data_IF_171920108416
#
_entry.id   IF_171920108416
#
_cell.length_a   1.000
_cell.length_b   1.000
_cell.length_c   1.000
_cell.angle_alpha   90.00
_cell.angle_beta   90.00
_cell.angle_gamma   90.00
#
_symmetry.space_group_name_H-M   'P 1'
#
loop_
_entity.id
_entity.type
_entity.pdbx_description
1 polymer ?
#
# COMPACT_ATOMS: atom_id res chain seq x y z
N UNK A 1 -13.27 12.25 4.88
CA UNK A 1 -12.26 11.73 3.42
C UNK A 1 -12.86 11.19 2.24
N UNK A 2 -12.06 12.24 1.14
CA UNK A 2 -12.57 11.43 -0.15
C UNK A 2 -11.95 10.81 -1.32
N UNK A 3 -10.94 9.96 -0.50
CA UNK A 3 -9.97 8.84 -1.21
C UNK A 3 -9.91 8.31 0.10
N UNK A 4 -9.44 7.27 -1.09
CA UNK A 4 -8.87 5.50 0.15
C UNK A 4 -7.31 5.46 0.95
N UNK A 5 -6.57 7.28 1.00
CA UNK A 5 -5.40 7.20 1.44
C UNK A 5 -5.40 6.59 3.05
N UNK A 6 -6.70 6.32 3.73
CA UNK A 6 -6.53 6.35 5.62
C UNK A 6 -6.03 6.71 6.49
N UNK A 7 -5.55 7.84 6.22
CA UNK A 7 -4.76 8.92 6.75
C UNK A 7 -5.59 9.93 7.75
N UNK A 8 -6.90 9.26 8.11
CA UNK A 8 -7.93 10.17 8.69
C UNK A 8 -7.69 9.22 10.21
N UNK A 9 -7.01 7.80 9.98
CA UNK A 9 -7.31 7.09 11.15
C UNK A 9 -5.42 7.07 11.48
N UNK A 10 -4.91 7.59 11.51
CA UNK A 10 -3.63 7.36 11.76
C UNK A 10 -3.04 8.97 12.54
N UNK A 11 -2.27 8.49 13.78
CA UNK A 11 -1.34 10.11 14.20
C UNK A 11 -0.49 10.13 13.64
N UNK A 12 0.01 9.41 12.16
CA UNK A 12 1.05 10.16 11.54
C UNK A 12 0.81 11.64 10.72
N UNK A 13 2.14 11.97 10.87
CA UNK A 13 1.91 13.45 10.12
C UNK A 13 3.32 14.00 9.17
N UNK A 14 3.18 14.09 7.95
CA UNK A 14 4.07 14.57 6.88
C UNK A 14 4.41 15.89 6.93
N UNK A 15 5.93 16.53 6.93
CA UNK A 15 6.01 17.87 6.35
C UNK A 15 7.07 18.04 5.54
N UNK A 16 6.75 19.23 4.33
CA UNK A 16 8.17 19.23 3.94
C UNK A 16 8.56 20.34 3.56
N UNK A 17 9.88 20.53 3.85
CA UNK A 17 10.55 21.89 4.59
C UNK A 17 11.91 21.67 3.89
N UNK A 18 12.50 22.66 3.00
CA UNK A 18 13.83 22.66 2.13
C UNK A 18 14.27 21.60 0.85
N UNK A 19 12.46 21.09 0.90
CA UNK A 19 12.69 20.15 -0.30
C UNK A 19 12.91 18.46 0.28
N UNK A 20 12.92 18.40 1.90
CA UNK A 20 13.10 17.47 2.69
C UNK A 20 11.79 17.21 3.14
N UNK A 21 11.16 15.45 2.96
CA UNK A 21 10.14 15.25 3.43
C UNK A 21 10.20 14.65 4.83
N UNK A 22 9.67 14.94 6.45
CA UNK A 22 10.18 14.33 7.20
C UNK A 22 9.13 13.84 8.11
N UNK A 23 8.79 12.56 8.46
CA UNK A 23 7.56 12.18 9.03
C UNK A 23 7.01 11.74 10.73
N UNK A 24 6.24 12.24 11.72
CA UNK A 24 6.27 11.54 12.50
C UNK A 24 5.15 11.02 13.31
N UNK A 25 4.97 10.96 14.48
CA UNK A 25 3.84 10.35 15.36
C UNK A 25 3.53 10.99 16.32
N UNK A 26 2.10 11.42 16.30
CA UNK A 26 1.62 12.64 17.89
C UNK A 26 0.34 12.38 17.42
N UNK A 27 -0.20 11.52 18.63
CA UNK A 27 -1.93 11.67 19.04
C UNK A 27 -2.71 12.91 18.72
N UNK A 28 -1.88 14.15 19.22
CA UNK A 28 -2.54 15.61 18.43
C UNK A 28 -3.18 15.36 17.22
N UNK A 29 -2.18 15.00 16.41
CA UNK A 29 -3.09 14.87 14.66
C UNK A 29 -3.93 13.91 14.53
N UNK A 30 -3.85 13.19 15.17
CA UNK A 30 -5.26 12.06 15.19
C UNK A 30 -6.23 12.97 14.97
N UNK A 31 -7.08 12.87 13.70
CA UNK A 31 -8.99 13.27 14.20
C UNK A 31 -9.78 12.55 15.01
N UNK A 32 -10.64 13.89 15.92
CA UNK A 32 -10.89 13.21 16.76
C UNK A 32 -12.69 12.42 16.66
N UNK A 33 -12.92 12.80 15.11
CA UNK A 33 -14.12 12.55 14.39
C UNK A 33 -14.02 12.31 13.30
N UNK A 34 -14.58 11.10 12.36
CA UNK A 34 -14.31 10.85 10.57
C UNK A 34 -15.83 10.61 10.27
N UNK A 35 -16.27 11.40 9.34
CA UNK A 35 -16.90 10.88 8.51
C UNK A 35 -17.00 10.60 7.17
N UNK A 36 -17.08 9.28 7.31
CA UNK A 36 -17.66 8.80 5.80
C UNK A 36 -18.64 8.88 5.00
N UNK A 37 -18.60 9.25 4.19
CA UNK A 37 -20.05 10.12 2.98
C UNK A 37 -19.47 9.45 1.94
N UNK A 38 -19.28 8.23 1.00
CA UNK A 38 -19.84 7.69 -0.37
C UNK A 38 -20.26 9.04 -1.23
N UNK A 39 -21.08 9.66 -1.01
CA UNK A 39 -21.46 10.24 -1.91
C UNK A 39 -20.30 11.32 -2.41
N UNK A 40 -19.45 11.86 -1.42
CA UNK A 40 -18.33 12.50 -1.59
C UNK A 40 -17.60 12.17 -2.17
N UNK A 41 -17.22 10.44 -2.53
CA UNK A 41 -16.38 9.69 -3.27
C UNK A 41 -16.94 9.82 -4.80
N UNK A 42 -17.85 9.48 -5.09
CA UNK A 42 -18.78 9.71 -6.56
C UNK A 42 -17.75 10.51 -7.71
N UNK A 43 -17.08 11.44 -7.45
CA UNK A 43 -16.51 12.54 -8.40
C UNK A 43 -14.70 11.78 -8.38
N UNK A 44 -14.71 10.73 -7.60
CA UNK A 44 -13.42 10.53 -7.55
C UNK A 44 -12.87 9.54 -8.77
N UNK A 45 -11.94 10.12 -9.66
CA UNK A 45 -11.12 9.69 -10.86
C UNK A 45 -11.33 8.17 -11.03
N UNK A 46 -11.64 7.26 -11.61
CA UNK A 46 -11.40 6.18 -11.67
C UNK A 46 -9.75 5.65 -11.71
N UNK A 47 -8.88 6.17 -11.98
CA UNK A 47 -7.66 5.98 -11.62
C UNK A 47 -6.96 6.36 -10.67
N UNK A 48 -7.61 7.24 -9.77
CA UNK A 48 -7.15 7.55 -8.36
C UNK A 48 -7.66 7.04 -7.43
N UNK A 49 -8.91 6.57 -7.96
CA UNK A 49 -9.91 5.58 -7.30
C UNK A 49 -9.36 3.84 -7.10
N UNK A 50 -8.54 4.07 -7.81
CA UNK A 50 -7.77 2.09 -7.86
C UNK A 50 -6.45 2.41 -7.27
N UNK A 51 -5.52 3.32 -8.05
CA UNK A 51 -4.02 3.43 -7.26
C UNK A 51 -4.60 3.90 -5.43
N UNK A 52 -5.58 4.67 -4.99
CA UNK A 52 -5.89 5.07 -3.84
C UNK A 52 -6.14 3.87 -2.94
N UNK A 53 -6.99 2.88 -3.72
CA UNK A 53 -7.16 1.90 -3.11
C UNK A 53 -6.26 0.49 -3.03
N UNK A 54 -5.46 0.25 -4.26
CA UNK A 54 -4.52 -0.68 -4.01
C UNK A 54 -3.53 0.17 -2.93
N UNK A 55 -3.38 1.67 -2.80
CA UNK A 55 -2.61 2.00 -1.43
C UNK A 55 -2.77 1.58 -0.02
N UNK A 56 -4.22 1.62 -0.03
CA UNK A 56 -5.17 1.05 1.52
C UNK A 56 -4.90 -0.01 1.78
N UNK A 57 -5.10 -1.14 0.32
CA UNK A 57 -4.26 -2.61 0.69
C UNK A 57 -3.68 -2.90 1.19
N UNK A 58 -2.19 -1.98 0.65
CA UNK A 58 -0.51 -2.03 1.61
C UNK A 58 -0.89 -1.91 2.47
N UNK A 59 -1.73 -1.09 3.66
CA UNK A 59 -1.55 -0.98 4.83
C UNK A 59 -1.80 -2.31 5.55
N UNK A 60 -3.08 -2.79 5.17
CA UNK A 60 -3.56 -4.61 5.45
C UNK A 60 -2.88 -4.96 4.94
N UNK A 61 -1.93 -5.37 3.73
CA UNK A 61 -1.23 -6.28 3.73
C UNK A 61 0.17 -6.37 4.45
N UNK A 62 0.85 -5.25 4.93
CA UNK A 62 2.15 -5.11 5.63
C UNK A 62 1.63 -5.31 7.10
N UNK A 63 0.39 -5.20 7.75
CA UNK A 63 -0.28 -5.38 9.29
C UNK A 63 -0.45 -6.80 9.51
N UNK A 64 -0.45 -7.18 8.51
CA UNK A 64 -0.37 -9.17 8.49
C UNK A 64 0.82 -9.55 9.04
N UNK A 65 1.83 -8.98 8.89
CA UNK A 65 3.21 -9.27 9.23
C UNK A 65 3.82 -8.16 10.15
N UNK A 66 3.61 -7.16 10.39
CA UNK A 66 3.95 -6.10 11.13
C UNK A 66 4.54 -6.85 12.78
N UNK A 67 5.65 -6.33 13.47
CA UNK A 67 5.90 -7.13 14.55
C UNK A 67 5.20 -6.67 15.71
N UNK A 68 3.86 -5.57 15.96
CA UNK A 68 3.47 -5.61 16.54
C UNK A 68 1.76 -5.63 16.40
N UNK A 69 1.60 -6.60 14.96
CA UNK A 69 0.13 -7.03 15.14
C UNK A 69 -0.12 -7.79 16.18
N UNK A 70 -1.44 -7.33 16.24
CA UNK A 70 -2.78 -7.83 17.30
C UNK A 70 -4.05 -9.27 16.56
N UNK A 71 -4.63 -9.99 16.77
CA UNK A 71 -5.34 -10.20 16.69
C UNK A 71 -6.75 -9.67 15.86
N UNK A 72 -6.67 -8.82 16.64
CA UNK A 72 -8.16 -7.79 16.33
C UNK A 72 -7.52 -6.92 14.81
N UNK A 73 -6.33 -6.37 15.10
CA UNK A 73 -5.56 -5.88 13.59
C UNK A 73 -5.47 -7.35 12.19
N UNK A 74 -5.38 -8.28 12.76
CA UNK A 74 -5.35 -9.15 11.51
C UNK A 74 -6.64 -9.76 10.96
N UNK A 75 -7.92 -8.96 11.51
CA UNK A 75 -9.15 -9.28 11.30
C UNK A 75 -9.52 -8.35 10.56
N UNK A 76 -9.02 -6.98 11.42
CA UNK A 76 -9.12 -5.66 10.41
C UNK A 76 -8.68 -6.17 9.10
N UNK A 77 -7.68 -5.92 8.94
CA UNK A 77 -6.33 -6.51 7.56
C UNK A 77 -7.18 -7.54 6.62
N UNK A 78 -7.64 -8.91 6.90
CA UNK A 78 -8.31 -9.42 6.33
C UNK A 78 -9.23 -9.10 5.71
N UNK A 79 -10.52 -8.40 6.56
CA UNK A 79 -11.37 -7.94 5.79
C UNK A 79 -11.55 -6.36 4.96
N UNK A 80 -10.35 -6.19 5.53
CA UNK A 80 -10.05 -4.73 5.01
C UNK A 80 -9.39 -4.98 3.29
N UNK A 81 -8.59 -6.07 2.95
CA UNK A 81 -8.13 -6.68 1.89
C UNK A 81 -9.41 -7.38 1.12
N UNK A 82 -10.05 -8.57 1.50
CA UNK A 82 -11.19 -8.70 1.09
C UNK A 82 -12.26 -7.46 0.45
N UNK A 83 -12.74 -6.84 1.07
CA UNK A 83 -13.29 -5.83 0.53
C UNK A 83 -13.17 -4.71 -0.26
N UNK A 84 -11.79 -4.51 -0.12
CA UNK A 84 -11.27 -3.20 -1.36
C UNK A 84 -11.21 -4.36 -2.17
N UNK A 85 -10.51 -5.56 -2.47
CA UNK A 85 -10.85 -5.83 -3.80
C UNK A 85 -11.66 -6.60 -4.43
N UNK A 86 -12.78 -6.75 -3.93
CA UNK A 86 -14.05 -6.71 -4.35
C UNK A 86 -14.80 -5.61 -4.73
N UNK A 87 -14.44 -4.54 -4.25
CA UNK A 87 -15.10 -3.45 -4.84
C UNK A 87 -14.14 -2.36 -5.50
N UNK A 88 -13.08 -2.71 -5.82
CA UNK A 88 -12.42 -1.89 -7.01
C UNK A 88 -12.34 -2.00 -8.56
N UNK A 89 -13.07 -3.80 -8.97
CA UNK A 89 -13.02 -4.26 -9.92
C UNK A 89 -14.37 -3.63 -10.54
N UNK A 90 -15.68 -3.47 -9.75
CA UNK A 90 -16.94 -2.73 -9.53
C UNK A 90 -16.79 -1.27 -9.72
N UNK A 91 -16.15 -0.56 -9.27
CA UNK A 91 -15.72 0.75 -9.30
C UNK A 91 -14.74 1.39 -10.53
N UNK A 92 -14.43 0.44 -11.21
CA UNK A 92 -13.61 0.38 -12.66
C UNK A 92 -14.51 0.48 -13.49
N UNK A 93 -15.78 -0.31 -13.38
CA UNK A 93 -16.55 -0.62 -14.21
C UNK A 93 -18.17 0.24 -14.13
N UNK A 94 -18.22 0.99 -13.07
CA UNK A 94 -19.51 1.36 -12.35
C UNK A 94 -19.17 2.10 -11.13
N UNK A 95 -18.04 4.05 -11.84
CA UNK A 95 -17.43 4.32 -10.97
C UNK A 95 -18.60 4.98 -9.51
N UNK A 96 -20.30 5.30 -10.00
CA UNK A 96 -20.94 5.66 -9.51
C UNK A 96 -21.99 4.32 -9.07
N UNK A 97 -21.50 3.41 -8.65
CA UNK A 97 -21.76 2.11 -7.46
C UNK A 97 -21.80 2.82 -6.25
N UNK A 98 -22.90 3.09 -5.66
CA UNK A 98 -22.91 3.74 -4.28
C UNK A 98 -22.54 2.34 -3.56
N UNK A 99 -22.94 1.22 -3.59
CA UNK A 99 -22.71 0.02 -2.62
C UNK A 99 -21.49 -0.30 -2.72
N UNK A 100 -20.65 0.15 -4.03
CA UNK A 100 -19.08 -0.36 -3.95
C UNK A 100 -18.04 0.75 -3.54
N UNK A 101 -18.64 2.60 -3.97
CA UNK A 101 -18.29 3.44 -2.86
C UNK A 101 -18.55 3.23 -1.55
N UNK A 102 -19.38 2.84 -1.02
CA UNK A 102 -19.73 2.51 0.46
C UNK A 102 -18.28 1.43 1.09
N UNK A 103 -18.52 0.67 0.24
CA UNK A 103 -17.60 -0.87 0.51
C UNK A 103 -16.10 -0.89 0.05
N UNK A 104 -15.66 0.51 -0.64
CA UNK A 104 -14.21 0.74 -0.75
C UNK A 104 -13.73 1.99 0.48
N UNK A 105 -14.88 3.01 1.03
CA UNK A 105 -14.74 3.52 2.26
C UNK A 105 -14.77 2.76 3.62
N UNK A 106 -15.24 1.89 3.84
CA UNK A 106 -15.42 0.89 4.84
C UNK A 106 -13.89 0.23 4.53
N UNK A 107 -13.79 -0.53 3.62
CA UNK A 107 -12.46 -1.03 3.22
C UNK A 107 -10.93 -0.44 4.01
N UNK A 108 -11.26 1.10 3.30
CA UNK A 108 -10.17 2.00 3.20
C UNK A 108 -10.37 2.34 5.18
N UNK A 109 -11.18 2.71 5.62
CA UNK A 109 -11.13 2.14 6.88
C UNK A 109 -10.91 1.76 7.90
N UNK A 110 -10.56 0.24 7.06
CA UNK A 110 -10.18 -0.32 8.44
C UNK A 110 -8.37 -1.06 8.26
N UNK A 111 -8.36 -0.89 6.42
CA UNK A 111 -6.71 -0.32 6.26
C UNK A 111 -5.88 0.75 6.99
N UNK A 112 -6.82 1.97 6.94
CA UNK A 112 -6.11 3.05 7.55
C UNK A 112 -6.28 2.75 8.97
N UNK A 113 -6.40 2.33 10.09
CA UNK A 113 -6.88 1.97 10.97
C UNK A 113 -5.51 0.69 11.17
N UNK A 114 -5.22 -0.24 10.68
CA UNK A 114 -4.13 -1.22 10.42
C UNK A 114 -2.99 -0.31 10.49
N UNK A 115 -2.98 1.17 9.59
CA UNK A 115 -1.38 1.70 9.33
C UNK A 115 -1.81 2.41 10.71
N UNK A 116 -2.67 2.82 11.43
CA UNK A 116 -2.75 3.90 12.26
C UNK A 116 -1.57 2.64 13.99
N UNK A 117 -2.07 1.81 14.04
CA UNK A 117 -2.01 0.53 14.77
C UNK A 117 -0.75 -0.10 14.92
N UNK A 118 -0.20 -0.34 13.88
CA UNK A 118 0.97 -0.83 13.17
C UNK A 118 2.16 -0.19 12.99
N UNK A 119 3.72 -1.18 13.06
CA UNK A 119 4.64 -0.48 12.57
C UNK A 119 4.60 -1.20 11.33
N UNK A 120 4.77 0.02 9.78
CA UNK A 120 5.07 -0.28 8.81
C UNK A 120 6.56 -1.14 8.56
N UNK A 121 6.61 -1.88 7.55
CA UNK A 121 7.56 -2.41 7.29
C UNK A 121 8.43 -1.83 5.23
N UNK A 122 8.81 -2.79 5.31
CA UNK A 122 9.82 -2.93 3.26
C UNK A 122 8.78 -1.86 2.48
N UNK A 123 7.59 -2.41 2.35
CA UNK A 123 6.58 -1.80 1.56
C UNK A 123 6.24 -0.02 1.51
N UNK A 124 5.99 0.76 2.75
CA UNK A 124 6.23 1.59 2.70
C UNK A 124 7.12 2.57 2.83
N UNK A 125 8.56 1.43 3.75
CA UNK A 125 10.03 2.27 3.26
C UNK A 125 10.28 2.34 1.80
N UNK A 126 10.29 1.28 0.84
CA UNK A 126 10.13 1.92 -0.65
C UNK A 126 9.49 2.61 -1.13
N UNK A 127 8.11 2.66 -0.63
CA UNK A 127 7.29 3.87 -1.25
C UNK A 127 7.82 5.61 -0.35
N UNK A 128 8.17 5.76 0.48
CA UNK A 128 9.03 6.83 1.06
C UNK A 128 9.96 7.65 0.30
N UNK A 129 11.05 6.17 0.46
CA UNK A 129 12.29 6.40 -0.44
C UNK A 129 11.93 7.13 -2.14
N UNK A 130 10.90 6.64 -2.21
CA UNK A 130 10.89 6.62 -4.22
C UNK A 130 9.70 7.92 -4.33
N UNK A 131 9.00 8.06 -3.30
CA UNK A 131 7.97 9.17 -3.58
C UNK A 131 8.69 10.65 -2.82
N UNK A 132 9.32 10.32 -1.81
CA UNK A 132 10.55 11.31 -1.24
C UNK A 132 11.75 12.17 -1.96
N UNK A 133 12.28 10.89 -2.16
CA UNK A 133 13.88 11.54 -3.13
C UNK A 133 13.85 11.60 -4.47
N UNK A 134 12.50 10.67 -5.12
CA UNK A 134 12.31 10.97 -6.56
C UNK A 134 11.06 11.03 -6.90
N UNK A 135 10.10 12.05 -6.26
CA UNK A 135 9.04 12.49 -6.73
C UNK A 135 8.40 12.00 -7.35
N UNK A 136 8.33 10.43 -7.19
CA UNK A 136 6.71 9.54 -7.71
C UNK A 136 5.69 9.93 -7.23
N UNK A 137 4.55 9.66 -8.22
CA UNK A 137 3.17 9.95 -7.62
C UNK A 137 2.78 9.09 -6.78
N UNK A 138 2.19 9.60 -5.59
CA UNK A 138 2.48 8.69 -4.16
C UNK A 138 1.43 7.04 -4.35
N UNK A 139 0.01 7.31 -5.00
CA UNK A 139 -0.86 5.99 -4.80
C UNK A 139 -0.39 4.89 -5.78
N UNK A 140 0.28 5.58 -7.25
CA UNK A 140 0.54 5.01 -7.98
C UNK A 140 1.67 4.09 -7.74
N UNK A 141 3.00 4.57 -6.93
CA UNK A 141 4.17 4.01 -6.17
C UNK A 141 3.82 3.18 -5.65
N UNK A 142 2.46 2.99 -4.64
CA UNK A 142 2.29 2.09 -3.72
C UNK A 142 1.57 1.13 -4.51
N UNK A 143 0.73 1.35 -5.48
CA UNK A 143 0.49 0.13 -6.39
C UNK A 143 1.34 -0.97 -7.38
N UNK A 144 2.55 -0.08 -7.59
CA UNK A 144 3.82 -0.75 -8.50
C UNK A 144 4.56 -1.92 -7.12
N UNK A 145 4.83 -1.12 -6.02
CA UNK A 145 5.72 -1.65 -4.67
C UNK A 145 4.87 -2.80 -4.29
N UNK A 146 3.50 -3.06 -4.04
CA UNK A 146 2.75 -3.89 -3.14
C UNK A 146 3.35 -5.11 -3.28
N UNK A 147 3.05 -5.37 -5.06
CA UNK A 147 3.15 -7.21 -4.94
C UNK A 147 4.91 -7.66 -4.85
N UNK A 148 5.50 -6.68 -5.03
CA UNK A 148 7.02 -7.08 -4.95
C UNK A 148 7.47 -6.91 -3.60
N UNK A 149 7.16 -6.53 -2.68
CA UNK A 149 7.46 -6.24 -1.27
C UNK A 149 6.94 -7.29 -1.01
N UNK A 150 5.66 -7.55 -1.30
CA UNK A 150 4.97 -9.10 -0.86
C UNK A 150 5.42 -10.27 -1.09
N UNK A 151 6.04 -10.60 -2.11
CA UNK A 151 6.80 -11.29 -2.81
C UNK A 151 8.10 -11.84 -2.11
N UNK A 152 9.03 -10.39 -1.96
CA UNK A 152 10.27 -10.51 -0.80
C UNK A 152 10.01 -10.38 0.31
N UNK A 153 8.51 -10.61 1.09
CA UNK A 153 8.28 -11.07 2.83
C UNK A 153 8.34 -12.65 2.64
N UNK A 154 7.62 -12.91 1.44
CA UNK A 154 6.76 -14.42 1.65
C UNK A 154 7.61 -15.59 2.67
N UNK A 155 8.57 -15.87 1.93
CA UNK A 155 9.06 -16.60 2.87
C UNK A 155 9.33 -16.72 4.48
N UNK A 156 9.21 -15.40 5.11
CA UNK A 156 9.38 -15.07 6.10
C UNK A 156 8.02 -15.13 6.98
N UNK A 157 6.70 -14.86 6.23
CA UNK A 157 5.24 -14.85 6.44
C UNK A 157 4.36 -15.98 6.12
N UNK A 158 4.47 -17.06 6.34
CA UNK A 158 3.64 -18.16 6.21
C UNK A 158 2.41 -18.16 6.83
N UNK A 159 1.95 -17.65 8.06
CA UNK A 159 1.03 -17.25 8.18
C UNK A 159 0.31 -16.08 7.77
N UNK A 160 0.71 -14.99 7.49
CA UNK A 160 0.29 -13.58 6.70
C UNK A 160 -0.43 -13.80 5.58
N UNK A 161 0.46 -15.10 4.90
CA UNK A 161 0.32 -15.24 3.55
C UNK A 161 -0.82 -16.37 3.60
N UNK A 162 -1.38 -17.37 4.42
CA UNK A 162 -2.45 -17.77 4.66
C UNK A 162 -3.51 -17.41 4.61
N UNK A 163 -3.48 -15.70 5.62
CA UNK A 163 -4.90 -14.92 5.73
C UNK A 163 -5.33 -14.32 4.28
N UNK A 164 -4.16 -13.85 3.59
CA UNK A 164 -4.29 -13.17 2.25
C UNK A 164 -4.72 -14.25 1.20
N UNK A 165 -4.21 -15.48 1.09
CA UNK A 165 -4.90 -16.52 0.44
C UNK A 165 -6.33 -16.67 0.44
N UNK A 166 -6.58 -16.74 1.45
CA UNK A 166 -8.06 -16.63 1.98
C UNK A 166 -9.09 -15.22 1.69
N UNK A 167 -8.49 -14.14 1.67
CA UNK A 167 -9.03 -12.87 1.27
C UNK A 167 -9.06 -12.91 0.02
N UNK A 168 -8.02 -12.87 -0.59
CA UNK A 168 -8.02 -12.92 -2.16
C UNK A 168 -8.60 -14.25 -3.12
N UNK A 169 -8.79 -15.00 -2.51
CA UNK A 169 -9.24 -16.34 -3.26
C UNK A 169 -8.22 -17.32 -4.30
N UNK A 170 -6.91 -17.07 -3.68
CA UNK A 170 -5.86 -17.36 -4.26
C UNK A 170 -5.08 -18.08 -3.55
N UNK A 171 -3.45 -19.12 -4.46
CA UNK A 171 -2.65 -19.40 -3.85
C UNK A 171 -1.41 -18.76 -3.91
N UNK A 172 -1.55 -17.74 -4.73
CA UNK A 172 -0.25 -16.72 -4.81
C UNK A 172 -0.51 -15.05 -4.71
N UNK A 173 -0.30 -14.75 -3.53
CA UNK A 173 -1.11 -13.20 -3.01
C UNK A 173 -0.25 -12.59 -3.87
N UNK A 174 0.96 -12.92 -4.11
CA UNK A 174 1.76 -11.76 -4.73
C UNK A 174 1.33 -11.12 -6.41
N UNK A 175 1.25 -12.15 -7.30
CA UNK A 175 0.74 -12.42 -8.45
C UNK A 175 -0.42 -12.12 -8.48
N UNK A 176 -1.66 -12.13 -8.03
CA UNK A 176 -2.74 -11.78 -7.38
C UNK A 176 -2.95 -10.20 -7.34
N UNK A 177 -2.33 -10.00 -6.71
CA UNK A 177 -2.16 -8.20 -6.52
C UNK A 177 -1.94 -7.41 -8.21
N UNK A 178 -0.52 -8.04 -8.42
CA UNK A 178 -0.22 -7.68 -9.75
C UNK A 178 -1.37 -7.73 -10.65
N UNK A 179 -1.53 -8.65 -10.77
CA UNK A 179 -2.74 -8.52 -11.87
C UNK A 179 -4.18 -7.94 -11.74
N UNK A 180 -4.46 -8.09 -10.12
CA UNK A 180 -5.51 -7.18 -9.84
C UNK A 180 -5.11 -5.80 -10.16
N UNK A 181 -4.11 -4.87 -10.28
CA UNK A 181 -3.35 -3.58 -10.29
C UNK A 181 -3.54 -3.29 -12.39
N UNK A 182 -2.98 -4.48 -12.94
CA UNK A 182 -3.12 -4.41 -14.09
C UNK A 182 -4.17 -4.78 -14.89
N UNK A 183 -5.14 -5.61 -14.49
CA UNK A 183 -6.52 -5.51 -15.07
C UNK A 183 -7.36 -4.26 -15.06
N UNK A 184 -7.03 -3.43 -13.82
CA UNK A 184 -7.96 -2.23 -13.26
C UNK A 184 -7.27 -0.85 -13.99
N UNK A 185 -6.40 -1.12 -15.06
CA UNK A 185 -5.62 -0.16 -15.65
C UNK A 185 -4.48 0.32 -14.84
N UNK A 186 -4.19 0.25 -13.90
CA UNK A 186 -2.88 1.06 -12.63
C UNK A 186 -1.99 0.70 -13.74
N UNK A 187 -0.60 1.34 -13.05
CA UNK A 187 1.02 1.62 -13.93
C UNK A 187 1.23 0.16 -12.80
N UNK A 188 1.93 -0.51 -13.97
CA UNK A 188 2.59 -1.97 -13.45
C UNK A 188 4.28 -1.34 -13.14
N UNK A 189 4.71 -0.89 -13.43
CA UNK A 189 6.37 -0.26 -13.25
C UNK A 189 7.16 1.31 -12.74
N UNK A 190 7.57 1.19 -12.20
CA UNK A 190 8.49 2.56 -11.85
C UNK A 190 9.24 2.93 -13.17
N UNK A 191 9.34 2.52 -14.32
CA UNK A 191 9.58 3.28 -15.09
C UNK A 191 8.82 4.17 -15.91
N UNK A 192 7.54 3.36 -15.95
CA UNK A 192 6.09 4.21 -16.10
C UNK A 192 5.85 5.08 -15.61
N UNK A 193 6.76 5.34 -14.42
CA UNK A 193 6.03 6.14 -13.16
C UNK A 193 7.18 7.53 -13.42
N UNK A 194 8.34 7.24 -14.43
CA UNK A 194 9.17 8.03 -14.46
C UNK A 194 10.40 7.78 -13.79
N UNK A 195 11.03 6.64 -12.84
CA UNK A 195 11.81 6.30 -12.33
C UNK A 195 13.24 6.00 -13.38
N UNK A 196 14.40 6.75 -13.25
CA UNK A 196 15.25 6.36 -13.98
C UNK A 196 16.24 4.87 -13.54
N UNK A 197 16.63 4.18 -14.40
CA UNK A 197 16.81 2.79 -14.09
C UNK A 197 18.09 3.34 -13.35
N UNK A 198 18.95 4.20 -13.51
CA UNK A 198 20.18 4.75 -13.09
C UNK A 198 20.01 5.01 -11.47
N UNK A 199 18.69 5.28 -10.70
CA UNK A 199 18.31 5.89 -9.50
C UNK A 199 17.85 4.37 -9.12
N UNK A 200 17.87 3.47 -9.31
CA UNK A 200 17.36 1.91 -8.80
C UNK A 200 18.94 1.80 -7.69
N UNK A 201 19.88 1.61 -7.86
CA UNK A 201 21.11 1.55 -6.94
C UNK A 201 20.65 2.16 -6.03
N UNK A 202 20.85 3.27 -5.97
CA UNK A 202 20.63 4.98 -5.25
C UNK A 202 19.58 4.59 -3.91
N UNK A 203 18.50 3.72 -4.58
CA UNK A 203 16.90 3.93 -4.27
C UNK A 203 17.29 2.69 -3.32
N UNK A 204 17.68 1.81 -3.61
CA UNK A 204 18.53 0.44 -2.48
C UNK A 204 19.23 0.90 -1.73
N UNK A 205 20.16 1.26 -2.11
CA UNK A 205 21.45 2.33 -0.50
C UNK A 205 20.39 2.70 0.01
N UNK A 206 19.51 3.67 0.09
CA UNK A 206 18.37 4.78 0.63
C UNK A 206 17.53 3.43 1.93
N UNK A 207 16.87 2.78 0.92
CA UNK A 207 16.30 2.22 1.61
C UNK A 207 16.73 1.26 2.35
N UNK A 208 17.63 0.00 2.39
CA UNK A 208 18.74 -0.58 3.29
C UNK A 208 19.28 0.33 4.13
N UNK A 209 20.03 1.42 3.93
CA UNK A 209 20.94 1.93 4.52
C UNK A 209 20.45 2.28 6.47
N UNK A 210 19.07 2.12 6.86
CA UNK A 210 18.93 2.66 8.13
C UNK A 210 18.34 1.09 8.21
N UNK A 211 18.28 0.58 9.86
CA UNK A 211 17.79 -0.89 10.69
C UNK A 211 16.10 -0.27 10.76
N UNK A 212 15.52 -0.96 10.33
CA UNK A 212 13.80 -0.49 10.54
C UNK A 212 13.21 -2.88 10.79
N UNK A 213 12.20 -2.75 11.86
CA UNK A 213 11.44 -3.43 11.39
C UNK A 213 10.82 -4.38 9.92
N UNK A 214 11.10 -5.52 9.87
CA UNK A 214 10.68 -6.05 9.05
C UNK A 214 11.42 -7.89 9.19
N UNK A 215 10.26 -8.57 8.90
CA UNK A 215 9.96 -10.03 8.76
C UNK A 215 11.00 -10.85 8.11
N UNK A 216 11.77 -10.60 6.79
CA UNK A 216 12.60 -10.52 6.53
C UNK A 216 14.08 -9.77 6.46
N UNK A 217 14.88 -9.96 6.81
CA UNK A 217 16.27 -9.14 6.84
C UNK A 217 16.53 -8.27 5.55
N UNK A 218 16.33 -6.86 5.82
CA UNK A 218 16.61 -5.92 4.11
C UNK A 218 18.05 -5.73 4.18
N UNK A 219 18.60 -6.28 2.81
CA UNK A 219 19.74 -6.28 2.65
C UNK A 219 19.46 -5.59 1.18
N UNK A 220 20.46 -4.77 0.69
CA UNK A 220 20.69 -3.49 -0.46
C UNK A 220 20.87 -4.52 -1.24
N UNK A 221 21.08 -6.14 -1.78
CA UNK A 221 20.62 -6.53 -2.36
C UNK A 221 19.43 -7.13 -2.52
N UNK A 222 18.81 -7.37 -1.81
CA UNK A 222 17.63 -7.82 -1.88
C UNK A 222 16.59 -6.74 -2.02
N UNK A 223 16.80 -5.60 -1.69
CA UNK A 223 16.09 -4.26 -2.31
C UNK A 223 16.48 -4.25 -3.51
N UNK A 224 17.61 -3.88 -4.27
CA UNK A 224 18.14 -4.04 -5.64
C UNK A 224 17.19 -5.23 -6.29
N UNK A 225 17.25 -6.40 -5.89
CA UNK A 225 16.04 -7.31 -7.19
C UNK A 225 14.91 -6.39 -6.95
N UNK A 226 14.03 -6.44 -5.84
CA UNK A 226 12.87 -5.75 -5.42
C UNK A 226 12.85 -4.72 -6.57
N UNK A 227 12.81 -3.42 -6.35
CA UNK A 227 13.63 -2.26 -6.97
C UNK A 227 13.10 -2.38 -8.66
N UNK A 228 14.38 -3.77 -8.96
CA UNK A 228 14.53 -3.95 -10.53
C UNK A 228 13.31 -4.48 -10.89
N UNK A 229 13.09 -5.60 -10.49
CA UNK A 229 11.29 -6.21 -11.06
C UNK A 229 10.67 -5.35 -10.90
N UNK A 230 10.00 -4.39 -9.73
CA UNK A 230 9.24 -3.20 -9.73
C UNK A 230 9.46 -2.33 -11.05
N UNK A 231 10.55 -2.02 -11.05
CA UNK A 231 11.26 -1.03 -12.63
C UNK A 231 10.67 -1.77 -13.69
N UNK A 232 11.35 -2.75 -13.98
CA UNK A 232 10.81 -3.67 -15.03
C UNK A 232 9.44 -3.92 -15.36
N UNK A 233 8.58 -4.01 -13.96
CA UNK A 233 7.09 -4.30 -14.34
C UNK A 233 7.05 -6.08 -14.38
N UNK A 234 8.39 -7.04 -14.20
CA UNK A 234 7.95 -8.49 -13.93
C UNK A 234 7.18 -9.18 -13.17
N UNK A 235 6.94 -10.29 -13.83
CA UNK A 235 5.69 -10.56 -13.10
C UNK A 235 6.70 -11.25 -11.50
N UNK A 236 6.17 -10.93 -10.41
CA UNK A 236 6.38 -11.40 -8.78
C UNK A 236 6.21 -12.44 -8.70
#
# INVERSE_FOLDING_TARGET
PSTYSGSEMTPVWGLTEGGVKRTGRDPKVQPRSVVYDPDLTVSLPVPLTVTSGINALAHAVEALYAPDTSPLIALMAEDGVRAMTEALPRLATDPVDMAARAQALYAAWLCGSCLGSTTMGLHHKLCHVLGGSHGLPHAETHTVVLPYALAYNAPAIPEALTVLKRALGTDDPPHALWQLAGRLGAPRSLAALGLKEADVAEAAVQVAGQPYANPRPVTEEGVREVLQAAYEGRRP
#
